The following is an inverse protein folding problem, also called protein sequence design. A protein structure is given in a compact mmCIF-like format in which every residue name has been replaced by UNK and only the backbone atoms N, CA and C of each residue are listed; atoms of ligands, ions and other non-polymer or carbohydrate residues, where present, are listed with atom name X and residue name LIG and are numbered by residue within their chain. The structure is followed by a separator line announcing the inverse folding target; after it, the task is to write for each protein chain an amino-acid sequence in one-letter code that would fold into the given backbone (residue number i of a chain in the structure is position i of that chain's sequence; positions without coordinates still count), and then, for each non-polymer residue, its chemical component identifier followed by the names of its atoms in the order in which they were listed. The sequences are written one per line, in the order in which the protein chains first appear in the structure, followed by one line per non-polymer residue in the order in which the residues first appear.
data_IF_375551099812
#
_entry.id   IF_375551099812
#
_cell.length_a   1.000
_cell.length_b   1.000
_cell.length_c   1.000
_cell.angle_alpha   90.00
_cell.angle_beta   90.00
_cell.angle_gamma   90.00
#
_symmetry.space_group_name_H-M   'P 1'
#
loop_
_entity.id
_entity.type
_entity.pdbx_description
1 polymer ?
#
# COMPACT_ATOMS: atom_id res chain seq x y z
N UNK A 1 -15.48 7.70 3.77
CA UNK A 1 -14.73 7.11 3.02
C UNK A 1 -16.03 6.80 2.10
N UNK A 2 -15.24 7.22 1.02
CA UNK A 2 -15.90 6.65 -0.43
C UNK A 2 -16.33 4.56 -0.50
N UNK A 3 -17.64 4.00 -1.08
CA UNK A 3 -17.88 2.87 -0.80
C UNK A 3 -16.97 2.25 -2.45
N UNK A 4 -16.42 2.93 -3.22
CA UNK A 4 -15.92 2.76 -4.15
C UNK A 4 -14.86 1.90 -4.17
N UNK A 5 -14.43 0.66 -4.83
CA UNK A 5 -13.71 -0.46 -5.22
C UNK A 5 -12.81 -0.02 -6.10
N UNK A 6 -11.39 -0.39 -5.98
CA UNK A 6 -10.62 0.06 -6.73
C UNK A 6 -9.58 -1.28 -6.47
N UNK A 7 -9.13 -1.41 -7.54
CA UNK A 7 -8.03 -2.74 -8.10
C UNK A 7 -6.50 -2.19 -8.27
N UNK A 8 -5.57 -2.62 -6.91
CA UNK A 8 -4.29 -2.03 -7.40
C UNK A 8 -3.43 -3.19 -7.33
N UNK A 9 -2.40 -3.72 -8.00
CA UNK A 9 -0.87 -4.40 -7.57
C UNK A 9 0.25 -3.44 -7.11
N UNK A 10 0.33 -3.87 -5.77
CA UNK A 10 1.79 -2.99 -5.16
C UNK A 10 2.45 -4.39 -5.39
N UNK A 11 3.81 -3.76 -5.88
CA UNK A 11 4.86 -4.24 -6.70
C UNK A 11 5.97 -4.09 -5.49
N UNK A 12 6.74 -4.68 -5.27
CA UNK A 12 7.86 -4.88 -3.71
C UNK A 12 9.26 -4.32 -4.96
N UNK A 13 9.61 -3.10 -5.12
CA UNK A 13 10.85 -2.74 -6.05
C UNK A 13 12.15 -2.85 -5.11
N UNK A 14 12.27 -2.80 -3.75
CA UNK A 14 13.29 -2.89 -3.03
C UNK A 14 13.97 -4.41 -2.55
N UNK A 15 15.07 -4.46 -2.31
CA UNK A 15 15.74 -5.95 -2.00
C UNK A 15 15.57 -6.35 -0.79
N UNK A 16 14.86 -5.34 -0.51
CA UNK A 16 14.18 -5.89 1.38
C UNK A 16 12.65 -6.70 1.03
N UNK A 17 12.55 -7.22 2.15
CA UNK A 17 10.82 -7.58 2.40
C UNK A 17 10.25 -6.41 2.94
N UNK A 18 8.86 -6.28 2.59
CA UNK A 18 8.02 -5.34 2.44
C UNK A 18 6.64 -5.73 3.69
N UNK A 19 6.95 -4.90 4.56
CA UNK A 19 5.08 -5.04 5.67
C UNK A 19 4.11 -3.86 4.47
N UNK A 20 3.31 -4.42 4.51
CA UNK A 20 2.01 -3.78 4.18
C UNK A 20 1.44 -3.25 4.74
N UNK A 21 0.89 -1.74 5.46
CA UNK A 21 -0.08 -1.82 6.36
C UNK A 21 -1.22 -1.06 5.41
N UNK A 22 -2.32 -1.38 6.26
CA UNK A 22 -3.75 -0.48 6.08
C UNK A 22 -4.09 0.22 7.22
N UNK A 23 -4.28 1.60 7.22
CA UNK A 23 -4.86 2.30 8.08
C UNK A 23 -6.16 2.79 8.32
N UNK A 24 -7.02 1.98 9.05
CA UNK A 24 -8.55 2.28 8.85
C UNK A 24 -8.97 3.24 10.00
N UNK A 25 -10.04 3.91 9.72
CA UNK A 25 -10.63 5.17 10.34
C UNK A 25 -10.35 5.32 11.63
N UNK A 26 -10.21 4.93 12.28
CA UNK A 26 -9.80 4.88 13.81
C UNK A 26 -8.10 4.75 14.42
N UNK A 27 -7.47 5.25 13.48
CA UNK A 27 -6.13 5.35 13.12
C UNK A 27 -5.13 4.15 13.74
N UNK A 28 -5.92 3.10 13.74
CA UNK A 28 -4.99 1.70 14.09
C UNK A 28 -4.61 1.20 12.47
N UNK A 29 -3.21 1.35 12.32
CA UNK A 29 -2.62 0.10 11.38
C UNK A 29 -2.79 -0.97 11.31
N UNK A 30 -3.22 -1.79 10.22
CA UNK A 30 -3.74 -3.08 10.35
C UNK A 30 -2.45 -3.74 9.37
N UNK A 31 -1.62 -4.77 10.04
CA UNK A 31 -1.07 -5.35 8.61
C UNK A 31 -1.64 -6.51 7.89
N UNK A 32 -1.63 -5.65 6.38
CA UNK A 32 -2.28 -6.50 5.30
C UNK A 32 -1.49 -7.98 5.16
N UNK A 33 -0.10 -7.80 4.90
CA UNK A 33 0.95 -8.38 4.50
C UNK A 33 1.94 -8.36 4.83
N UNK A 34 3.28 -9.04 4.95
CA UNK A 34 4.11 -8.84 4.56
C UNK A 34 4.85 -9.56 2.93
N UNK A 35 5.56 -8.37 2.01
CA UNK A 35 5.80 -8.77 0.94
C UNK A 35 7.13 -9.04 0.18
N UNK A 36 7.91 -10.03 -0.09
CA UNK A 36 9.03 -10.75 -0.12
C UNK A 36 9.35 -9.58 -1.13
N UNK A 37 10.91 -9.49 -1.07
CA UNK A 37 11.88 -8.70 -1.89
C UNK A 37 11.56 -9.26 -3.54
N UNK A 38 11.09 -8.63 -4.29
CA UNK A 38 10.89 -8.43 -5.91
C UNK A 38 9.50 -9.11 -6.40
N UNK A 39 8.78 -9.11 -5.27
CA UNK A 39 7.53 -9.99 -5.57
C UNK A 39 6.06 -8.92 -5.29
N UNK A 40 5.24 -9.18 -5.64
CA UNK A 40 3.50 -8.01 -5.87
C UNK A 40 2.77 -8.83 -5.45
N UNK A 41 2.04 -8.43 -4.77
CA UNK A 41 0.09 -8.49 -4.22
C UNK A 41 -0.34 -7.61 -5.12
N UNK A 42 -2.16 -8.22 -5.49
CA UNK A 42 -2.86 -7.91 -5.59
C UNK A 42 -3.71 -7.06 -4.26
N UNK A 43 -4.37 -6.24 -4.71
CA UNK A 43 -4.96 -5.72 -3.81
C UNK A 43 -6.01 -5.07 -4.34
N UNK A 44 -7.88 -5.68 -3.51
CA UNK A 44 -8.89 -5.23 -3.78
C UNK A 44 -9.22 -4.11 -2.45
N UNK A 45 -9.33 -2.65 -2.69
CA UNK A 45 -9.12 -1.87 -1.89
C UNK A 45 -9.90 -0.40 -2.07
N UNK A 46 -10.29 0.15 -1.22
CA UNK A 46 -11.41 0.99 -1.28
C UNK A 46 -10.86 2.78 -1.88
N UNK A 47 -11.55 3.73 -2.49
CA UNK A 47 -11.36 4.80 -2.35
C UNK A 47 -10.76 5.47 -1.08
N UNK A 48 -9.76 6.19 -1.25
CA UNK A 48 -9.43 6.77 0.17
C UNK A 48 -8.69 6.08 1.17
N UNK A 49 -8.56 5.19 1.05
CA UNK A 49 -7.81 4.26 2.01
C UNK A 49 -6.31 4.37 2.32
N UNK A 50 -5.99 4.44 3.48
CA UNK A 50 -4.70 5.13 3.20
C UNK A 50 -3.72 3.74 3.74
N UNK A 51 -2.24 3.61 2.76
CA UNK A 51 -1.62 1.98 2.75
C UNK A 51 -0.32 3.36 2.85
N UNK A 52 0.49 2.14 3.76
CA UNK A 52 1.86 2.76 4.35
C UNK A 52 2.56 1.17 4.37
N UNK A 53 3.98 1.61 3.61
CA UNK A 53 4.95 0.07 3.03
C UNK A 53 6.27 0.20 4.30
N UNK A 54 6.35 -0.43 4.58
CA UNK A 54 7.95 -0.47 6.01
C UNK A 54 8.83 -1.79 5.92
N UNK A 55 9.92 -1.52 6.16
CA UNK A 55 11.42 -2.08 5.78
C UNK A 55 10.31 -3.23 7.02
N UNK A 56 10.39 -4.46 6.62
CA UNK A 56 9.71 -5.39 7.86
C UNK A 56 10.99 -5.95 9.23
N UNK A 57 12.02 -5.77 8.70
CA UNK A 57 13.49 -5.68 9.31
C UNK A 57 13.40 -4.45 10.51
N UNK A 58 13.41 -3.07 9.86
CA UNK A 58 13.75 -1.76 10.30
C UNK A 58 12.61 -1.19 10.91
N UNK A 59 11.43 -1.27 10.20
CA UNK A 59 10.33 -0.55 10.43
C UNK A 59 10.66 0.67 9.99
N UNK A 60 11.32 0.96 8.89
CA UNK A 60 11.49 2.49 8.47
C UNK A 60 10.64 2.44 7.12
N UNK A 61 10.31 3.67 6.90
CA UNK A 61 8.92 3.91 6.08
C UNK A 61 9.74 4.03 4.63
N UNK A 62 9.29 3.17 3.94
CA UNK A 62 9.55 2.88 2.33
C UNK A 62 8.50 3.59 1.19
N UNK A 63 9.29 4.26 0.70
CA UNK A 63 8.19 4.82 -0.71
C UNK A 63 7.38 3.96 -1.40
N UNK A 64 6.12 4.25 -1.47
CA UNK A 64 5.53 3.90 -3.01
C UNK A 64 4.85 4.81 -4.10
N UNK A 65 5.45 5.08 -4.96
CA UNK A 65 5.44 5.80 -6.08
C UNK A 65 5.60 7.59 -5.23
N UNK A 66 6.79 7.63 -4.56
CA UNK A 66 7.08 8.60 -3.98
C UNK A 66 6.89 9.22 -2.67
N UNK A 67 6.10 8.42 -2.29
CA UNK A 67 5.15 8.93 -0.86
C UNK A 67 4.92 7.68 -0.18
N UNK A 68 5.61 8.38 1.44
CA UNK A 68 5.35 7.21 2.25
C UNK A 68 4.05 6.77 2.91
N UNK A 69 2.67 7.49 2.14
CA UNK A 69 1.24 7.24 2.04
C UNK A 69 0.78 7.01 1.00
N UNK A 70 0.53 5.69 0.43
CA UNK A 70 -0.50 5.95 -1.16
C UNK A 70 -1.79 5.90 -0.58
N UNK A 71 -2.29 6.67 -1.12
CA UNK A 71 -3.75 6.90 -1.08
C UNK A 71 -4.37 6.50 -2.38
N UNK A 72 -4.99 5.63 -2.59
CA UNK A 72 -5.66 4.67 -3.80
C UNK A 72 -6.83 6.33 -4.26
N UNK A 73 -7.04 6.58 -5.82
CA UNK A 73 -7.72 7.37 -6.07
C UNK A 73 -8.43 6.50 -7.11
N UNK A 74 -9.59 7.22 -8.17
CA UNK A 74 -10.13 6.58 -9.06
C UNK A 74 -8.48 6.46 -10.31
N UNK A 75 -8.54 5.52 -10.73
CA UNK A 75 -7.69 5.51 -11.58
C UNK A 75 -8.12 6.64 -13.11
N UNK A 76 -7.60 7.72 -12.77
CA UNK A 76 -7.58 8.76 -14.09
C UNK A 76 -7.17 8.00 -15.20
N UNK A 77 -7.44 7.05 -16.24
CA UNK A 77 -6.97 6.99 -17.30
C UNK A 77 -5.79 8.37 -17.86
N UNK A 78 -4.72 7.92 -17.80
CA UNK A 78 -3.64 9.52 -18.77
C UNK A 78 -3.71 8.53 -20.18
N UNK A 79 -5.27 9.31 -20.81
CA UNK A 79 -4.84 9.27 -22.14
C UNK A 79 -3.70 9.82 -22.92
#
# INVERSE_FOLDING_TARGET
MSQDKVYFTFINLSPVSVNIYWLSHRTKRKLYCTLRCFAYVEINTFVGHCWIFEDANTGDCLLGNNSCVFIPLHRQSRE
#
